data_IF_955381261011
#
_entry.id   IF_955381261011
#
_cell.length_a   1.000
_cell.length_b   1.000
_cell.length_c   1.000
_cell.angle_alpha   90.00
_cell.angle_beta   90.00
_cell.angle_gamma   90.00
#
_symmetry.space_group_name_H-M   'P 1'
#
loop_
_entity.id
_entity.type
_entity.pdbx_description
1 polymer ?
#
# COMPACT_ATOMS: atom_id res chain seq x y z
N UNK A 1 5.02 10.17 29.89
CA UNK A 1 5.00 9.57 29.11
C UNK A 1 6.52 8.71 29.06
N UNK A 2 6.18 7.56 29.89
CA UNK A 2 7.48 6.59 30.28
C UNK A 2 8.24 6.09 28.96
N UNK A 3 9.50 5.32 28.98
CA UNK A 3 10.50 5.14 27.91
C UNK A 3 9.91 3.83 27.22
N UNK A 4 9.30 2.80 28.24
CA UNK A 4 8.46 1.72 27.74
C UNK A 4 8.09 2.16 26.80
N UNK A 5 6.42 3.28 27.27
CA UNK A 5 5.48 3.17 26.11
C UNK A 5 5.81 3.79 25.33
N UNK A 6 7.04 5.07 24.88
CA UNK A 6 7.74 5.25 23.58
C UNK A 6 8.35 4.00 22.32
N UNK A 7 8.88 2.85 23.07
CA UNK A 7 9.44 1.64 22.74
C UNK A 7 8.36 1.46 21.98
N UNK A 8 7.51 0.83 22.67
CA UNK A 8 6.46 0.14 22.31
C UNK A 8 5.52 1.00 21.26
N UNK A 9 5.45 1.85 21.03
CA UNK A 9 4.95 3.10 20.24
C UNK A 9 5.58 2.96 19.03
N UNK A 10 7.09 3.19 19.03
CA UNK A 10 8.18 2.58 18.15
C UNK A 10 8.19 1.63 16.77
N UNK A 11 7.74 0.59 17.86
CA UNK A 11 7.28 -1.13 17.15
C UNK A 11 6.29 -0.86 16.38
N UNK A 12 5.23 -0.31 16.74
CA UNK A 12 3.91 0.03 16.28
C UNK A 12 4.21 0.83 14.73
N UNK A 13 4.75 2.40 15.14
CA UNK A 13 5.06 3.05 13.72
C UNK A 13 6.06 2.08 12.52
N UNK A 14 6.85 1.66 13.38
CA UNK A 14 7.84 0.69 12.01
C UNK A 14 6.75 -0.42 11.24
N UNK A 15 5.88 -1.03 11.95
CA UNK A 15 4.80 -2.13 11.44
C UNK A 15 3.41 -1.41 10.51
N UNK A 16 4.01 -0.24 10.48
CA UNK A 16 2.78 0.51 9.44
C UNK A 16 1.36 1.81 10.14
N UNK A 17 1.19 1.04 11.51
CA UNK A 17 0.00 1.53 12.31
C UNK A 17 0.39 3.07 12.58
N UNK A 18 -1.12 3.43 12.04
CA UNK A 18 -1.37 4.67 12.27
C UNK A 18 -1.61 5.09 14.19
N UNK A 19 -1.13 5.66 14.80
CA UNK A 19 -1.08 5.82 16.48
C UNK A 19 -1.89 6.80 16.90
N UNK A 20 -2.98 6.55 17.69
CA UNK A 20 -4.11 7.04 18.39
C UNK A 20 -3.50 7.71 19.88
N UNK A 21 -2.62 8.90 20.19
CA UNK A 21 -3.20 9.15 21.48
C UNK A 21 -4.15 9.38 22.30
N UNK A 22 -4.57 8.74 23.33
CA UNK A 22 -5.33 9.26 24.39
C UNK A 22 -5.51 9.48 25.37
N UNK A 23 -5.53 10.49 25.69
CA UNK A 23 -5.65 11.82 27.28
C UNK A 23 -7.25 11.54 27.79
N UNK A 24 -7.26 12.01 29.58
CA UNK A 24 -8.60 11.84 30.36
C UNK A 24 -7.90 13.00 30.64
N UNK A 25 -8.83 14.50 31.34
CA UNK A 25 -8.29 15.33 31.72
C UNK A 25 -6.99 16.03 31.85
N UNK A 26 -5.75 15.65 30.61
CA UNK A 26 -4.79 16.24 29.58
C UNK A 26 -3.78 15.42 30.77
N UNK A 27 -4.00 13.92 31.01
CA UNK A 27 -3.28 13.05 31.63
C UNK A 27 -3.02 11.86 30.38
N UNK A 28 -2.00 11.41 30.03
CA UNK A 28 -1.99 10.16 29.25
C UNK A 28 -2.92 8.83 29.40
N UNK A 29 -3.49 8.62 29.25
CA UNK A 29 -4.27 7.36 29.34
C UNK A 29 -3.97 5.81 27.78
N UNK A 30 -3.27 6.17 27.02
CA UNK A 30 -2.58 5.20 26.55
C UNK A 30 -3.08 5.34 25.00
N UNK A 31 -2.50 4.37 23.80
CA UNK A 31 -2.45 4.98 22.86
C UNK A 31 -3.22 3.37 21.84
N UNK A 32 -4.33 3.46 20.56
CA UNK A 32 -4.80 3.08 19.81
C UNK A 32 -3.75 2.84 18.78
N UNK A 33 -3.49 1.43 18.06
CA UNK A 33 -2.56 1.34 17.17
C UNK A 33 -3.60 0.85 15.80
N UNK A 34 -3.80 0.85 14.98
CA UNK A 34 -4.54 1.15 13.44
C UNK A 34 -3.63 0.65 12.40
N UNK A 35 -4.22 -0.52 11.97
CA UNK A 35 -3.14 -1.17 10.93
C UNK A 35 -4.23 -1.73 9.28
N UNK A 36 -3.58 -1.74 8.48
CA UNK A 36 -4.51 -2.30 7.44
C UNK A 36 -4.10 -3.69 7.26
N UNK A 37 -5.00 -4.57 7.19
CA UNK A 37 -5.38 -6.02 7.02
C UNK A 37 -5.37 -6.18 5.28
N UNK A 38 -3.98 -7.20 4.93
CA UNK A 38 -4.29 -7.82 3.96
C UNK A 38 -5.16 -8.54 3.40
N UNK A 39 -5.71 -8.96 2.64
CA UNK A 39 -7.09 -9.98 2.15
C UNK A 39 -6.05 -11.51 2.05
N UNK A 40 -6.70 -12.50 2.50
CA UNK A 40 -5.92 -13.56 3.22
C UNK A 40 -5.47 -14.41 1.79
N UNK A 41 -6.35 -14.18 0.57
CA UNK A 41 -5.89 -14.69 -0.77
C UNK A 41 -4.83 -13.95 -1.78
N UNK A 42 -4.66 -12.69 -1.26
CA UNK A 42 -3.58 -11.78 -1.96
C UNK A 42 -2.22 -12.17 -1.67
N UNK A 43 -1.32 -12.96 -1.30
CA UNK A 43 -0.03 -13.16 -1.05
C UNK A 43 -0.15 -14.82 -2.40
N UNK A 44 -0.98 -15.54 -2.20
CA UNK A 44 -1.36 -16.53 -2.66
C UNK A 44 -1.86 -16.12 -4.27
N UNK A 45 -2.10 -14.99 -4.82
CA UNK A 45 -2.93 -14.44 -6.11
C UNK A 45 -1.16 -14.08 -6.93
N UNK A 46 -0.38 -12.68 -5.92
CA UNK A 46 0.69 -12.70 -6.36
C UNK A 46 1.55 -13.36 -6.80
N UNK A 47 1.96 -14.57 -5.84
CA UNK A 47 2.45 -15.86 -6.15
C UNK A 47 2.08 -16.59 -7.72
N UNK A 48 1.25 -16.34 -8.30
CA UNK A 48 0.09 -17.05 -9.52
C UNK A 48 0.67 -16.30 -10.38
N UNK A 49 0.22 -14.87 -9.86
CA UNK A 49 0.69 -14.04 -11.02
C UNK A 49 2.56 -13.95 -11.49
N UNK A 50 3.06 -13.80 -10.79
CA UNK A 50 4.76 -13.78 -10.72
C UNK A 50 4.97 -14.92 -11.82
N UNK A 51 4.21 -16.55 -11.04
CA UNK A 51 4.67 -17.84 -12.10
C UNK A 51 4.42 -17.43 -13.35
N UNK A 52 3.37 -16.72 -13.77
CA UNK A 52 3.27 -16.48 -15.13
C UNK A 52 3.96 -15.62 -15.70
N UNK A 53 5.11 -15.04 -14.79
CA UNK A 53 5.98 -14.32 -15.71
C UNK A 53 5.55 -12.80 -15.20
N UNK A 54 4.62 -12.41 -14.68
CA UNK A 54 3.95 -10.96 -14.49
C UNK A 54 4.67 -10.15 -13.19
N UNK A 55 5.07 -9.21 -13.60
CA UNK A 55 5.62 -8.42 -12.71
C UNK A 55 4.76 -7.28 -11.44
N UNK A 56 4.36 -7.83 -10.71
CA UNK A 56 3.31 -7.36 -9.32
C UNK A 56 4.32 -5.60 -8.78
N UNK A 57 3.80 -4.52 -9.59
CA UNK A 57 4.09 -3.22 -8.66
C UNK A 57 3.25 -2.74 -7.80
N UNK A 58 3.27 -2.73 -6.25
CA UNK A 58 2.66 -1.59 -5.61
C UNK A 58 2.61 -0.17 -6.22
N UNK A 59 1.25 0.77 -6.35
CA UNK A 59 1.21 2.03 -6.10
C UNK A 59 0.02 2.55 -5.34
N UNK A 60 0.12 2.66 -4.01
CA UNK A 60 -0.38 3.43 -3.07
C UNK A 60 -0.09 5.08 -2.88
N UNK A 61 -1.03 5.57 -2.57
CA UNK A 61 -0.77 6.96 -1.73
C UNK A 61 -0.42 7.09 -0.19
N UNK A 62 -0.12 5.81 0.29
CA UNK A 62 -0.27 5.71 1.82
C UNK A 62 1.16 5.76 1.92
N UNK A 63 2.04 5.75 3.11
CA UNK A 63 3.23 6.28 3.66
C UNK A 63 4.18 5.18 3.51
N UNK A 64 5.61 5.46 2.90
CA UNK A 64 6.57 3.98 2.81
C UNK A 64 6.48 3.08 3.68
N UNK A 65 6.00 3.66 5.03
CA UNK A 65 6.27 2.67 6.36
C UNK A 65 5.46 1.16 5.96
N UNK A 66 4.11 1.96 5.84
CA UNK A 66 2.63 0.96 5.68
C UNK A 66 2.45 0.09 4.49
N UNK A 67 2.92 1.46 3.14
CA UNK A 67 2.75 0.43 2.11
C UNK A 67 4.17 -0.41 1.57
N UNK A 68 5.37 -0.30 2.78
CA UNK A 68 6.15 -1.67 2.79
C UNK A 68 6.20 -2.75 3.45
N UNK A 69 4.96 -2.66 4.52
CA UNK A 69 4.51 -3.66 5.34
C UNK A 69 3.32 -4.20 4.38
N UNK A 70 2.64 -3.60 3.99
CA UNK A 70 1.43 -4.16 3.26
C UNK A 70 2.12 -4.92 2.16
N UNK A 71 2.96 -4.63 1.36
CA UNK A 71 3.55 -5.04 -0.17
C UNK A 71 4.80 -6.33 0.35
N UNK A 72 5.18 -6.23 1.39
CA UNK A 72 6.06 -7.29 1.97
C UNK A 72 5.34 -8.57 2.30
N UNK A 73 4.00 -7.93 3.10
CA UNK A 73 2.79 -9.26 3.54
C UNK A 73 2.60 -10.15 2.55
N UNK A 74 2.07 -9.08 1.05
CA UNK A 74 1.75 -9.49 -0.29
C UNK A 74 2.72 -9.93 -1.24
N UNK A 75 3.95 -10.01 -0.92
CA UNK A 75 5.19 -10.43 -1.68
C UNK A 75 5.46 -9.58 -2.75
N UNK A 76 4.93 -8.32 -3.00
CA UNK A 76 5.53 -7.45 -3.87
C UNK A 76 6.77 -7.17 -3.93
N UNK A 77 7.44 -6.55 -4.60
CA UNK A 77 8.74 -5.72 -4.20
C UNK A 77 8.92 -4.62 -4.81
N UNK A 78 8.33 -3.98 -6.11
CA UNK A 78 8.50 -2.81 -6.35
C UNK A 78 7.16 -2.31 -6.19
N UNK A 79 7.57 -1.21 -4.90
CA UNK A 79 6.40 -0.17 -4.45
C UNK A 79 6.85 1.18 -4.79
N UNK A 80 5.60 2.10 -4.78
CA UNK A 80 5.98 3.49 -5.09
C UNK A 80 4.42 3.75 -3.94
N UNK A 81 5.42 4.51 -2.89
CA UNK A 81 4.37 5.05 -1.71
C UNK A 81 4.23 6.24 -2.21
N UNK A 82 3.38 7.14 -1.04
CA UNK A 82 2.94 8.25 -1.15
C UNK A 82 2.84 9.20 -2.99
N UNK A 83 1.99 8.29 -3.31
CA UNK A 83 1.60 8.51 -4.80
C UNK A 83 0.48 9.33 -4.85
N UNK A 84 0.29 10.50 -5.65
CA UNK A 84 -0.36 11.26 -6.50
C UNK A 84 -1.44 10.62 -7.36
N UNK A 85 -2.48 10.60 -7.85
CA UNK A 85 -2.71 10.72 -9.07
C UNK A 85 -2.07 10.33 -10.37
N UNK A 86 -1.62 11.28 -10.33
CA UNK A 86 -0.44 11.72 -11.75
C UNK A 86 1.07 10.84 -11.53
N UNK A 87 1.34 10.37 -10.51
CA UNK A 87 2.65 9.46 -10.29
C UNK A 87 1.81 8.00 -10.98
N UNK A 88 0.54 7.47 -10.52
CA UNK A 88 0.56 6.10 -10.87
C UNK A 88 0.26 6.22 -12.83
N UNK A 89 -0.67 7.24 -12.95
CA UNK A 89 -0.32 7.44 -14.74
C UNK A 89 1.08 7.22 -15.20
N UNK A 90 2.00 7.78 -14.36
CA UNK A 90 3.52 8.31 -15.16
C UNK A 90 3.37 6.97 -14.87
N UNK A 91 3.76 6.08 -13.94
CA UNK A 91 3.98 4.49 -13.99
C UNK A 91 3.84 3.60 -15.25
N UNK A 92 2.38 4.05 -15.20
CA UNK A 92 1.98 2.89 -16.28
C UNK A 92 2.49 3.53 -17.68
N UNK A 93 2.77 4.51 -18.18
CA UNK A 93 3.70 5.60 -19.00
C UNK A 93 4.62 4.71 -19.19
N UNK A 94 5.40 4.92 -18.23
CA UNK A 94 6.85 4.01 -18.49
C UNK A 94 6.94 2.95 -18.57
N UNK A 95 6.09 2.30 -18.08
CA UNK A 95 6.93 0.79 -18.51
C UNK A 95 5.47 0.65 -20.47
N UNK A 96 5.07 0.76 -20.31
CA UNK A 96 4.19 1.40 -21.67
C UNK A 96 5.07 1.60 -22.83
N UNK A 97 6.08 2.82 -22.56
CA UNK A 97 7.44 3.35 -23.31
C UNK A 97 8.29 2.26 -23.21
N UNK A 98 8.39 1.51 -22.39
CA UNK A 98 9.38 0.47 -22.44
C UNK A 98 8.90 -0.76 -23.53
N UNK A 99 7.63 -0.88 -23.60
CA UNK A 99 6.49 -1.90 -24.87
C UNK A 99 6.24 -3.34 -23.90
N UNK A 100 5.99 -2.43 -22.53
CA UNK A 100 5.41 -3.30 -21.66
C UNK A 100 4.17 -3.37 -21.75
N UNK A 101 3.23 -4.34 -21.18
CA UNK A 101 1.54 -4.24 -21.22
C UNK A 101 1.66 -4.21 -19.93
N UNK A 102 0.40 -3.12 -19.74
CA UNK A 102 -0.15 -2.87 -18.47
C UNK A 102 -1.32 -3.57 -18.08
N UNK A 103 -1.31 -4.24 -16.69
CA UNK A 103 -3.03 -4.22 -16.35
C UNK A 103 -2.87 -3.79 -14.85
N UNK A 104 -3.94 -2.80 -14.77
CA UNK A 104 -4.39 -1.82 -13.37
C UNK A 104 -5.42 -2.61 -12.69
N UNK A 105 -5.28 -2.52 -11.58
CA UNK A 105 -5.94 -3.02 -10.55
C UNK A 105 -6.41 -2.05 -9.79
N UNK A 106 -7.84 -1.30 -9.21
CA UNK A 106 -8.02 -0.24 -8.65
C UNK A 106 -8.89 -0.06 -8.32
N UNK A 107 -10.01 0.82 -7.42
CA UNK A 107 -11.40 0.72 -6.58
C UNK A 107 -12.15 1.67 -7.55
N UNK A 108 -11.73 1.82 -9.01
CA UNK A 108 -12.59 2.47 -9.64
C UNK A 108 -12.82 4.15 -9.92
N UNK A 109 -12.90 4.47 -8.78
CA UNK A 109 -13.02 5.68 -8.00
C UNK A 109 -12.15 6.71 -7.93
N UNK A 110 -11.13 6.48 -7.48
CA UNK A 110 -10.20 7.13 -7.25
C UNK A 110 -8.63 6.63 -8.30
N UNK A 111 -8.93 5.56 -8.84
CA UNK A 111 -7.96 4.98 -9.81
C UNK A 111 -8.36 5.15 -11.00
N UNK A 112 -9.48 5.78 -11.51
CA UNK A 112 -10.32 6.26 -13.18
C UNK A 112 -9.58 5.83 -13.98
N UNK A 113 -8.42 7.43 -14.05
CA UNK A 113 -7.54 7.68 -14.75
C UNK A 113 -6.56 6.56 -15.51
N UNK A 114 -6.14 6.19 -14.05
CA UNK A 114 -5.00 4.83 -14.53
C UNK A 114 -5.35 3.95 -14.58
N UNK A 115 -6.78 3.60 -14.27
CA UNK A 115 -7.46 1.94 -15.08
C UNK A 115 -7.48 2.34 -16.60
N UNK A 116 -7.52 3.64 -17.15
CA UNK A 116 -7.68 4.19 -18.86
C UNK A 116 -6.88 3.84 -18.94
N UNK A 117 -5.90 4.20 -18.33
CA UNK A 117 -4.36 4.13 -19.23
C UNK A 117 -4.11 3.24 -19.42
N UNK A 118 -4.04 2.02 -18.74
CA UNK A 118 -3.53 0.81 -18.92
C UNK A 118 -4.32 -0.28 -20.24
N UNK A 119 -3.04 -1.13 -20.47
CA UNK A 119 -3.86 -1.97 -21.37
C UNK A 119 -5.17 -2.70 -21.38
N UNK A 120 -4.93 -3.06 -20.01
CA UNK A 120 -6.35 -3.47 -19.45
C UNK A 120 -6.56 -2.90 -17.72
N UNK A 121 -7.81 -2.74 -17.71
CA UNK A 121 -8.47 -1.91 -16.16
C UNK A 121 -9.17 -3.04 -15.50
N UNK A 122 -8.86 -3.03 -14.48
CA UNK A 122 -9.73 -3.83 -13.55
C UNK A 122 -10.30 -3.41 -12.52
N UNK A 123 -11.34 -2.89 -12.19
CA UNK A 123 -12.14 -1.95 -11.61
C UNK A 123 -12.63 -3.40 -10.41
N UNK A 124 -12.20 -2.81 -8.81
CA UNK A 124 -12.72 -3.68 -7.75
C UNK A 124 -13.90 -2.74 -7.30
N UNK A 125 -15.11 -3.50 -6.91
CA UNK A 125 -15.89 -3.43 -6.73
C UNK A 125 -16.62 -3.99 -4.75
#
# INVERSE_FOLDING_TARGET
MTDTVKDEVRKYIKEGCTLIYVSTDGIFAGFVALSDTIRVNSPNMIKAIKTLGIIPVLLTGDHGEAATHIAHSAGILDIYADCLPENKIASIEESQNRGEKVCMVGDGINDAPALKKANVGIAMG
#
